data_IF_290323224803
#
_entry.id   IF_290323224803
#
_cell.length_a   1.000
_cell.length_b   1.000
_cell.length_c   1.000
_cell.angle_alpha   90.00
_cell.angle_beta   90.00
_cell.angle_gamma   90.00
#
_symmetry.space_group_name_H-M   'P 1'
#
loop_
_entity.id
_entity.type
_entity.pdbx_description
1 polymer ?
#
# COMPACT_ATOMS: atom_id res chain seq x y z
N UNK A 1 2.50 10.07 -1.54
CA UNK A 1 1.49 9.71 -2.59
C UNK A 1 -0.25 10.15 -1.77
N UNK A 2 -1.26 10.96 -2.50
CA UNK A 2 -2.07 10.99 -1.38
C UNK A 2 -2.99 10.17 -1.50
N UNK A 3 -3.63 9.90 -0.38
CA UNK A 3 -4.52 8.76 -0.23
C UNK A 3 -6.24 8.95 -1.01
N UNK A 4 -6.24 8.43 -1.67
CA UNK A 4 -7.80 7.93 -2.07
C UNK A 4 -8.79 6.90 -1.81
N UNK A 5 -9.86 7.21 -1.38
CA UNK A 5 -11.08 6.68 -0.89
C UNK A 5 -12.03 6.26 -2.34
N UNK A 6 -12.08 4.39 -2.50
CA UNK A 6 -13.10 4.01 -3.21
C UNK A 6 -14.28 3.36 -2.20
N UNK A 7 -15.48 3.34 -3.18
CA UNK A 7 -16.60 2.15 -2.39
C UNK A 7 -15.95 1.09 -2.51
N UNK A 8 -16.24 -0.10 -1.84
CA UNK A 8 -16.26 -1.69 -2.07
C UNK A 8 -17.48 -1.73 -2.18
N UNK A 9 -18.34 -1.86 -1.18
CA UNK A 9 -19.63 -1.93 -1.11
C UNK A 9 -20.46 -1.52 -0.36
N UNK A 10 -22.14 -1.37 -0.27
CA UNK A 10 -22.64 -0.39 0.28
C UNK A 10 -24.02 -1.50 1.31
N UNK A 11 -24.79 -0.55 1.91
CA UNK A 11 -25.90 -1.05 2.37
C UNK A 11 -26.53 -0.24 2.98
N UNK A 12 -27.79 0.09 3.66
CA UNK A 12 -28.70 0.99 3.47
C UNK A 12 -28.14 1.77 5.09
N UNK A 13 -27.13 0.55 6.48
CA UNK A 13 -26.62 2.03 7.08
C UNK A 13 -25.35 1.54 7.59
N UNK A 14 -24.39 0.99 6.11
CA UNK A 14 -22.99 0.88 6.54
C UNK A 14 -22.51 0.98 4.80
N UNK A 15 -20.85 1.49 5.18
CA UNK A 15 -20.47 1.41 3.52
C UNK A 15 -19.32 1.24 4.05
N UNK A 16 -18.30 0.67 2.58
CA UNK A 16 -17.49 -0.43 2.97
C UNK A 16 -16.48 0.49 1.70
N UNK A 17 -14.99 1.12 2.55
CA UNK A 17 -14.33 1.58 1.61
C UNK A 17 -12.77 1.15 1.58
N UNK A 18 -12.19 1.16 0.58
CA UNK A 18 -10.77 1.02 0.11
C UNK A 18 -10.40 2.10 0.30
N UNK A 19 -8.63 2.59 0.96
CA UNK A 19 -8.13 3.87 0.63
C UNK A 19 -6.68 3.42 0.12
N UNK A 20 -6.77 3.66 -0.80
CA UNK A 20 -5.33 3.54 -1.69
C UNK A 20 -4.34 4.84 -1.65
N UNK A 21 -3.20 4.52 -1.73
CA UNK A 21 -2.54 3.09 -1.08
C UNK A 21 -2.74 2.60 0.01
N UNK A 22 -2.71 1.24 -0.09
CA UNK A 22 -2.84 0.34 1.18
C UNK A 22 -1.77 0.84 2.12
N UNK A 23 -1.83 1.21 3.47
CA UNK A 23 -0.96 1.66 4.16
C UNK A 23 -1.37 0.56 5.97
N UNK A 24 -0.25 0.51 6.14
CA UNK A 24 -0.63 -0.48 7.85
C UNK A 24 -1.35 0.40 8.68
N UNK A 25 -1.31 1.93 8.62
CA UNK A 25 -2.40 3.10 9.94
C UNK A 25 -3.24 3.81 9.05
N UNK A 26 -4.22 4.01 8.73
CA UNK A 26 -4.79 5.41 8.26
C UNK A 26 -6.02 5.58 9.10
N UNK A 27 -6.42 6.82 8.96
CA UNK A 27 -7.24 7.35 9.33
C UNK A 27 -8.54 7.93 8.67
N UNK A 28 -9.61 7.62 8.74
CA UNK A 28 -10.79 7.80 7.68
C UNK A 28 -11.58 8.49 8.40
N UNK A 29 -11.70 9.94 7.78
CA UNK A 29 -12.84 11.08 7.94
C UNK A 29 -13.74 10.82 6.91
N UNK A 30 -15.40 10.72 7.81
CA UNK A 30 -16.76 10.63 7.13
C UNK A 30 -17.66 12.03 7.74
N UNK A 31 -18.24 12.43 6.45
CA UNK A 31 -19.61 13.75 6.81
C UNK A 31 -20.26 13.07 6.39
N UNK A 32 -21.97 13.39 6.94
CA UNK A 32 -22.99 13.43 5.46
C UNK A 32 -22.70 14.57 4.80
N UNK A 33 -23.06 14.88 3.53
CA UNK A 33 -22.86 15.59 2.51
C UNK A 33 -23.54 16.69 3.05
N UNK A 34 -22.90 18.05 3.14
CA UNK A 34 -23.42 18.86 3.64
C UNK A 34 -23.17 19.97 2.50
N UNK A 35 -24.13 21.03 1.87
CA UNK A 35 -24.04 21.90 1.50
C UNK A 35 -23.11 23.14 1.58
N UNK A 36 -22.83 23.40 2.59
CA UNK A 36 -22.30 24.39 3.54
C UNK A 36 -20.60 24.32 4.34
N UNK A 37 -21.43 23.10 5.08
CA UNK A 37 -20.12 22.87 5.93
C UNK A 37 -19.99 21.06 6.41
N UNK A 38 -19.22 20.40 5.91
CA UNK A 38 -18.97 19.09 6.59
C UNK A 38 -18.97 19.08 8.45
N UNK A 39 -19.47 17.90 8.75
CA UNK A 39 -19.28 17.87 10.00
C UNK A 39 -18.62 16.36 9.66
N UNK A 40 -17.04 16.44 10.13
CA UNK A 40 -16.58 15.02 10.09
C UNK A 40 -16.22 14.60 11.56
N UNK A 41 -16.76 12.56 11.30
CA UNK A 41 -16.26 12.08 12.26
C UNK A 41 -15.34 11.01 12.09
N UNK A 42 -13.80 11.42 12.40
CA UNK A 42 -13.23 10.49 12.45
C UNK A 42 -12.87 9.23 12.61
N UNK A 43 -12.18 8.13 12.14
CA UNK A 43 -11.98 6.74 12.55
C UNK A 43 -10.40 6.59 12.32
N UNK A 44 -9.73 6.06 13.39
CA UNK A 44 -8.52 5.34 12.81
C UNK A 44 -8.84 3.91 12.49
N UNK A 45 -7.75 3.42 11.75
CA UNK A 45 -7.84 1.64 11.11
C UNK A 45 -6.47 1.63 10.80
N UNK A 46 -6.15 0.33 11.11
CA UNK A 46 -4.90 -0.47 10.62
C UNK A 46 -4.92 -1.37 9.55
N UNK A 47 -5.87 -1.33 8.68
CA UNK A 47 -6.15 -2.11 7.38
C UNK A 47 -7.07 -1.44 6.74
N UNK A 48 -6.85 -1.73 5.11
CA UNK A 48 -8.09 -1.76 4.46
C UNK A 48 -8.73 -2.59 3.45
N UNK A 49 -9.80 -2.86 3.45
CA UNK A 49 -11.34 -2.03 3.61
C UNK A 49 -11.55 -1.98 4.99
N UNK A 50 -12.29 -0.67 5.48
CA UNK A 50 -12.60 -0.02 6.32
C UNK A 50 -14.76 -0.18 6.14
N UNK A 51 -14.97 -0.89 6.78
CA UNK A 51 -16.87 -0.63 6.70
C UNK A 51 -17.38 -0.07 8.31
N UNK A 52 -17.69 1.47 7.44
CA UNK A 52 -18.47 2.04 8.34
C UNK A 52 -19.69 1.68 8.59
N UNK A 53 -20.45 2.01 10.42
CA UNK A 53 -21.48 1.35 10.17
C UNK A 53 -22.25 2.34 10.95
N UNK A 54 -23.91 1.79 10.88
CA UNK A 54 -24.76 2.99 11.89
C UNK A 54 -25.04 4.23 10.82
N UNK A 55 -24.81 4.28 9.80
CA UNK A 55 -25.06 5.20 8.80
C UNK A 55 -26.61 5.67 8.66
N UNK A 56 -27.08 6.61 8.83
CA UNK A 56 -28.61 7.11 8.44
C UNK A 56 -28.90 6.49 7.10
N UNK A 57 -29.78 5.74 6.82
CA UNK A 57 -30.37 5.38 5.37
C UNK A 57 -31.08 6.34 4.83
N UNK A 58 -30.69 6.24 3.42
CA UNK A 58 -31.15 7.43 2.17
C UNK A 58 -30.15 8.36 2.45
N UNK A 59 -29.27 8.30 3.26
CA UNK A 59 -28.62 9.96 2.95
C UNK A 59 -27.01 9.52 2.71
N UNK A 60 -26.98 10.71 1.80
CA UNK A 60 -25.16 10.71 1.12
C UNK A 60 -24.35 10.93 1.96
N UNK A 61 -23.08 10.43 2.10
CA UNK A 61 -21.77 10.23 2.29
C UNK A 61 -20.59 10.75 1.98
N UNK A 62 -19.75 11.46 2.62
CA UNK A 62 -18.68 11.70 1.59
C UNK A 62 -17.44 11.44 2.62
N UNK A 63 -16.16 11.05 2.20
CA UNK A 63 -14.85 10.24 2.97
C UNK A 63 -14.22 11.09 2.24
N UNK A 64 -12.70 11.76 3.24
CA UNK A 64 -11.51 11.33 3.22
C UNK A 64 -10.66 10.55 4.17
N UNK A 65 -8.99 10.69 3.52
CA UNK A 65 -8.21 9.66 4.15
C UNK A 65 -7.29 10.25 4.28
N UNK A 66 -6.61 9.89 5.61
CA UNK A 66 -5.24 10.44 5.42
C UNK A 66 -4.24 9.02 6.06
N UNK A 67 -2.94 9.19 5.61
CA UNK A 67 -2.39 7.92 6.08
C UNK A 67 -0.53 8.68 7.26
N UNK A 68 -0.57 7.51 7.65
CA UNK A 68 0.08 7.79 8.76
C UNK A 68 1.83 7.33 8.29
N UNK A 69 2.59 8.13 8.64
CA UNK A 69 4.08 7.72 8.05
C UNK A 69 4.52 7.67 9.05
N UNK A 70 5.44 6.18 8.96
CA UNK A 70 5.90 5.95 9.59
C UNK A 70 7.41 6.34 9.91
N UNK A 71 7.75 6.77 8.78
CA UNK A 71 8.79 7.82 8.11
C UNK A 71 8.78 8.79 9.01
N UNK A 72 8.48 9.79 8.87
CA UNK A 72 7.85 10.93 9.79
C UNK A 72 7.28 10.71 10.98
N UNK A 73 6.69 9.85 11.68
CA UNK A 73 6.10 9.67 13.18
C UNK A 73 4.74 10.41 13.09
N UNK A 74 4.25 11.01 11.58
CA UNK A 74 3.21 11.87 11.68
C UNK A 74 2.11 11.66 10.64
N UNK A 75 0.81 12.23 10.94
CA UNK A 75 0.00 11.95 10.12
C UNK A 75 -0.17 12.85 8.55
N UNK A 76 -0.41 12.36 7.61
CA UNK A 76 -0.21 13.43 6.52
C UNK A 76 -1.26 14.01 6.17
N UNK A 77 -1.46 15.06 4.98
CA UNK A 77 -2.37 15.54 4.84
C UNK A 77 -3.52 14.65 4.45
N UNK A 78 -4.94 15.26 4.54
CA UNK A 78 -6.16 14.73 3.80
C UNK A 78 -5.83 14.70 1.97
N UNK A 79 -5.99 13.36 2.16
CA UNK A 79 -6.83 13.24 0.22
C UNK A 79 -7.75 13.79 0.27
N UNK A 80 -7.85 13.83 -1.37
CA UNK A 80 -9.00 14.55 -2.17
C UNK A 80 -10.51 14.30 -1.36
N UNK A 81 -11.72 14.97 -1.85
CA UNK A 81 -13.25 14.22 -0.86
C UNK A 81 -13.37 13.05 -2.15
N UNK A 82 -14.00 11.54 -1.72
CA UNK A 82 -14.15 10.90 -2.39
C UNK A 82 -15.89 11.21 -3.05
N UNK A 83 -15.78 10.52 -4.33
CA UNK A 83 -17.51 10.43 -4.75
C UNK A 83 -18.71 10.62 -3.71
N UNK A 84 -19.67 11.27 -4.04
CA UNK A 84 -21.04 10.76 -3.27
C UNK A 84 -21.64 9.44 -3.23
N UNK A 85 -21.60 9.39 -1.88
CA UNK A 85 -21.76 7.60 -1.81
C UNK A 85 -23.12 7.71 -0.91
N UNK A 86 -23.91 7.45 -1.93
CA UNK A 86 -25.91 7.45 -0.99
C UNK A 86 -25.82 6.38 -0.52
N UNK A 87 -26.07 5.84 0.65
CA UNK A 87 -26.92 4.60 0.95
C UNK A 87 -28.37 4.86 0.80
N UNK A 88 -28.57 3.54 0.00
CA UNK A 88 -30.04 3.56 -0.18
C UNK A 88 -31.01 2.10 0.52
N UNK A 89 -32.18 2.71 0.97
CA UNK A 89 -33.09 1.81 1.46
C UNK A 89 -33.29 0.26 0.27
N UNK A 90 -33.40 -1.23 1.09
CA UNK A 90 -33.24 -2.44 0.41
C UNK A 90 -34.38 -2.28 -0.91
N UNK A 91 -35.59 -1.73 -0.17
CA UNK A 91 -36.76 -1.29 -0.80
C UNK A 91 -36.52 -0.21 -2.14
N UNK A 92 -35.86 0.82 -2.01
CA UNK A 92 -35.43 1.43 -3.05
C UNK A 92 -34.07 1.28 -4.12
N UNK A 93 -33.20 0.29 -3.60
CA UNK A 93 -32.28 -0.43 -4.52
C UNK A 93 -32.78 -1.16 -5.26
N UNK A 94 -34.39 -2.28 -4.91
CA UNK A 94 -34.45 -3.19 -5.74
C UNK A 94 -35.71 -2.04 -6.65
N UNK A 95 -36.50 -1.23 -5.86
CA UNK A 95 -37.24 -0.27 -7.01
C UNK A 95 -36.08 0.20 -8.33
N UNK A 96 -34.95 0.20 -8.14
CA UNK A 96 -34.25 1.12 -9.61
C UNK A 96 -33.39 -0.19 -10.08
N UNK A 97 -32.75 -1.40 -9.66
CA UNK A 97 -32.49 -2.57 -10.08
C UNK A 97 -33.87 -2.94 -10.73
N UNK A 98 -35.66 -2.81 -10.43
CA UNK A 98 -36.59 -3.01 -11.29
C UNK A 98 -36.72 -2.17 -12.34
N UNK A 99 -36.13 -0.88 -12.39
CA UNK A 99 -36.83 0.37 -13.07
C UNK A 99 -35.42 0.23 -14.61
N UNK A 100 -34.14 0.02 -14.20
CA UNK A 100 -33.16 -0.42 -15.12
C UNK A 100 -33.52 -1.46 -15.88
N UNK A 101 -34.31 -2.69 -15.66
CA UNK A 101 -34.34 -4.17 -16.36
C UNK A 101 -35.67 -3.05 -17.14
N UNK A 102 -36.59 -2.77 -16.51
CA UNK A 102 -37.61 -2.41 -17.35
C UNK A 102 -37.12 -1.79 -18.45
N UNK A 103 -36.44 -0.42 -18.57
CA UNK A 103 -36.00 0.21 -19.77
C UNK A 103 -35.22 -0.18 -20.53
N UNK A 104 -34.43 -1.21 -20.14
CA UNK A 104 -33.23 -2.20 -20.73
C UNK A 104 -34.16 -2.83 -21.53
N UNK A 105 -35.38 -3.92 -21.26
CA UNK A 105 -36.61 -4.42 -21.53
C UNK A 105 -37.22 -3.83 -22.94
N UNK A 106 -37.75 -2.00 -22.69
CA UNK A 106 -38.15 -1.76 -23.30
C UNK A 106 -37.31 -1.21 -24.64
N UNK A 107 -36.06 -0.83 -24.80
CA UNK A 107 -35.54 -0.83 -25.93
C UNK A 107 -35.03 -1.85 -26.86
N UNK A 108 -35.01 -3.38 -25.97
CA UNK A 108 -34.97 -4.69 -27.35
C UNK A 108 -36.30 -4.85 -27.77
N UNK A 109 -37.56 -4.29 -27.06
CA UNK A 109 -38.55 -4.45 -27.96
C UNK A 109 -38.95 -3.24 -29.10
N UNK A 110 -38.51 -1.95 -28.91
CA UNK A 110 -38.71 -1.17 -29.88
C UNK A 110 -37.45 -1.48 -31.17
N UNK A 111 -36.42 -2.20 -30.34
CA UNK A 111 -35.27 -2.23 -31.56
C UNK A 111 -35.72 -3.42 -32.63
N UNK A 112 -36.63 -4.38 -31.65
CA UNK A 112 -37.23 -5.83 -32.68
C UNK A 112 -38.67 -5.26 -33.55
N UNK A 113 -39.08 -4.44 -32.95
CA UNK A 113 -40.45 -3.95 -33.58
C UNK A 113 -39.73 -2.80 -35.04
N UNK A 114 -38.63 -1.91 -35.23
CA UNK A 114 -38.07 -1.42 -36.11
C UNK A 114 -37.35 -2.37 -37.05
N UNK A 115 -37.00 -3.31 -36.89
CA UNK A 115 -36.36 -4.80 -37.69
C UNK A 115 -37.30 -4.94 -37.94
N UNK A 116 -38.46 -5.29 -38.10
CA UNK A 116 -39.57 -6.46 -38.43
C UNK A 116 -40.09 -5.45 -39.26
N UNK A 117 -40.31 -4.10 -39.28
CA UNK A 117 -40.92 -2.56 -40.38
C UNK A 117 -39.96 -2.89 -41.58
N UNK A 118 -38.46 -2.98 -41.40
CA UNK A 118 -37.67 -2.58 -42.74
C UNK A 118 -37.77 -4.01 -43.38
N UNK A 119 -38.08 -5.14 -42.93
CA UNK A 119 -37.92 -6.58 -43.43
C UNK A 119 -39.80 -6.53 -44.24
N UNK A 120 -40.33 -5.75 -43.82
CA UNK A 120 -41.81 -5.46 -44.62
C UNK A 120 -41.70 -4.69 -45.63
N UNK A 121 -40.73 -3.67 -45.31
CA UNK A 121 -40.76 -2.61 -46.86
C UNK A 121 -39.95 -3.22 -47.51
N UNK A 122 -39.25 -3.92 -47.88
CA UNK A 122 -38.24 -4.85 -48.66
C UNK A 122 -39.19 -6.18 -49.31
N UNK A 123 -39.66 -6.35 -48.57
CA UNK A 123 -40.63 -7.58 -49.53
C UNK A 123 -41.62 -6.50 -50.25
N UNK A 124 -42.45 -5.73 -50.03
CA UNK A 124 -43.58 -4.88 -50.95
C UNK A 124 -42.75 -4.33 -52.10
N UNK A 125 -41.44 -4.14 -51.89
CA UNK A 125 -40.47 -3.72 -53.40
C UNK A 125 -40.20 -4.58 -54.40
N UNK A 126 -40.58 -5.94 -54.02
CA UNK A 126 -40.24 -7.38 -54.84
C UNK A 126 -41.05 -7.31 -55.46
N UNK A 127 -42.38 -7.32 -55.13
CA UNK A 127 -43.75 -7.85 -55.08
C UNK A 127 -44.78 -7.30 -56.30
N UNK A 128 -44.32 -5.91 -56.91
CA UNK A 128 -45.08 -5.06 -57.67
C UNK A 128 -44.48 -5.30 -59.20
N UNK A 129 -45.38 -6.26 -60.34
CA UNK A 129 -45.30 -6.38 -61.72
C UNK A 129 -46.50 -5.70 -62.34
N UNK A 130 -46.40 -4.31 -62.76
CA UNK A 130 -47.58 -4.05 -63.85
C UNK A 130 -47.13 -2.68 -64.01
N UNK A 131 -46.29 -2.12 -65.34
CA UNK A 131 -46.42 -1.01 -66.65
C UNK A 131 -46.80 -1.64 -67.87
N UNK A 132 -47.78 -1.60 -68.83
CA UNK A 132 -47.40 -1.33 -70.25
C UNK A 132 -48.29 -0.67 -70.42
N UNK A 133 -47.38 0.50 -71.64
CA UNK A 133 -47.62 1.13 -72.52
C UNK A 133 -47.91 0.39 -73.74
N UNK A 134 -48.67 0.59 -74.61
CA UNK A 134 -48.29 0.79 -75.69
C UNK A 134 -49.93 -0.59 -75.95
N UNK A 135 -51.08 0.25 -77.08
CA UNK A 135 -50.83 -0.69 -78.74
C UNK A 135 -52.24 0.81 -78.96
N UNK A 136 -51.61 1.09 -80.36
CA UNK A 136 -51.97 1.66 -81.62
C UNK A 136 -53.60 2.42 -81.86
N UNK A 137 -53.37 3.56 -82.34
CA UNK A 137 -54.26 3.99 -83.15
C UNK A 137 -54.82 3.62 -84.04
N UNK A 138 -56.13 3.47 -84.38
CA UNK A 138 -57.21 3.51 -85.84
C UNK A 138 -56.92 4.92 -86.02
N UNK A 139 -56.80 5.13 -87.82
CA UNK A 139 -56.74 6.46 -88.38
C UNK A 139 -58.09 7.06 -88.49
N UNK A 140 -58.48 7.90 -87.78
CA UNK A 140 -60.12 8.23 -88.46
C UNK A 140 -59.93 9.19 -89.70
N UNK A 141 -61.50 9.09 -90.07
CA UNK A 141 -61.80 9.59 -91.47
C UNK A 141 -61.48 11.69 -91.55
N UNK A 142 -61.64 12.39 -92.62
CA UNK A 142 -61.14 13.81 -92.49
C UNK A 142 -62.53 14.41 -91.86
N UNK A 143 -64.09 13.86 -91.81
CA UNK A 143 -65.03 14.39 -91.07
C UNK A 143 -64.74 13.99 -89.55
N UNK A 144 -64.42 13.03 -88.92
CA UNK A 144 -63.96 12.80 -87.72
C UNK A 144 -62.90 13.80 -87.05
N UNK A 145 -61.63 13.91 -88.10
CA UNK A 145 -60.96 15.10 -87.60
C UNK A 145 -61.38 16.03 -87.45
N UNK A 146 -62.23 17.11 -88.24
CA UNK A 146 -63.10 18.31 -88.24
C UNK A 146 -63.93 18.51 -87.03
N UNK A 147 -64.38 17.42 -86.42
CA UNK A 147 -65.61 17.21 -85.12
C UNK A 147 -64.47 17.00 -84.23
N UNK A 148 -63.42 15.86 -84.20
CA UNK A 148 -62.38 15.92 -83.34
C UNK A 148 -61.77 17.24 -83.23
N UNK A 149 -61.19 17.73 -84.02
CA UNK A 149 -60.47 18.84 -83.82
C UNK A 149 -61.64 20.23 -82.97
N UNK A 150 -62.88 20.38 -83.40
CA UNK A 150 -63.55 21.25 -82.45
C UNK A 150 -63.37 20.98 -81.28
N UNK A 151 -64.24 19.78 -81.34
CA UNK A 151 -64.07 19.03 -79.60
C UNK A 151 -62.97 19.30 -78.62
N UNK A 152 -61.64 19.25 -79.57
CA UNK A 152 -60.22 19.58 -79.16
C UNK A 152 -59.82 21.13 -78.88
N UNK A 153 -60.19 21.67 -79.56
CA UNK A 153 -60.45 23.27 -79.62
C UNK A 153 -61.58 23.95 -78.39
N UNK A 154 -62.51 23.24 -77.99
CA UNK A 154 -63.64 23.39 -77.18
C UNK A 154 -62.71 22.99 -75.73
N UNK A 155 -62.12 21.38 -75.47
CA UNK A 155 -61.74 21.00 -74.57
C UNK A 155 -60.35 21.89 -74.61
N UNK A 156 -59.50 22.04 -75.48
CA UNK A 156 -58.33 23.45 -75.14
C UNK A 156 -58.89 24.92 -74.34
N UNK A 157 -59.89 25.24 -74.93
CA UNK A 157 -60.26 26.60 -74.53
C UNK A 157 -60.71 26.51 -72.66
N UNK A 158 -61.43 25.05 -72.47
CA UNK A 158 -61.98 25.06 -71.48
C UNK A 158 -60.38 24.39 -70.42
N UNK A 159 -59.61 24.32 -70.98
CA UNK A 159 -58.52 23.96 -70.35
C UNK A 159 -57.97 25.09 -69.78
N UNK A 160 -57.66 25.89 -70.86
CA UNK A 160 -57.18 27.45 -70.71
C UNK A 160 -57.70 28.23 -69.20
N UNK A 161 -59.29 28.07 -69.75
CA UNK A 161 -60.45 28.75 -68.95
C UNK A 161 -59.89 28.24 -67.50
N UNK A 162 -59.37 26.88 -66.79
CA UNK A 162 -59.20 26.58 -65.56
C UNK A 162 -58.18 26.35 -65.57
N UNK A 163 -56.95 26.56 -66.26
CA UNK A 163 -55.59 26.79 -66.01
C UNK A 163 -55.74 28.55 -65.62
N UNK A 164 -56.37 29.39 -66.22
CA UNK A 164 -56.16 30.74 -66.11
C UNK A 164 -56.95 30.98 -64.63
N UNK A 165 -57.82 30.55 -64.32
CA UNK A 165 -58.12 30.36 -62.98
C UNK A 165 -57.44 30.36 -62.04
N UNK A 166 -57.22 28.98 -61.86
CA UNK A 166 -55.73 28.27 -61.46
C UNK A 166 -54.82 29.18 -60.74
N UNK A 167 -54.70 29.89 -62.15
CA UNK A 167 -53.41 30.76 -62.01
C UNK A 167 -53.68 32.15 -61.41
N UNK A 168 -55.07 32.92 -61.31
CA UNK A 168 -55.74 33.99 -60.28
C UNK A 168 -55.37 33.71 -59.04
N UNK A 169 -55.89 31.63 -58.54
CA UNK A 169 -55.81 31.71 -57.41
C UNK A 169 -54.36 31.60 -56.85
N UNK A 170 -53.60 31.01 -57.65
CA UNK A 170 -52.03 31.09 -57.19
C UNK A 170 -51.52 31.95 -56.73
N UNK A 171 -51.95 33.24 -57.98
CA UNK A 171 -51.68 34.68 -57.60
C UNK A 171 -52.35 35.33 -56.60
N UNK A 172 -53.01 35.00 -56.31
CA UNK A 172 -53.33 35.79 -54.82
C UNK A 172 -53.18 35.16 -53.59
N UNK A 173 -52.68 33.84 -53.58
CA UNK A 173 -52.18 32.92 -52.38
C UNK A 173 -50.98 33.85 -52.68
N UNK A 174 -50.02 33.86 -53.52
CA UNK A 174 -48.53 35.06 -53.12
C UNK A 174 -48.61 35.86 -52.73
N UNK A 175 -49.63 36.72 -52.89
CA UNK A 175 -49.67 38.48 -53.03
C UNK A 175 -50.01 38.03 -50.77
N UNK A 176 -50.87 36.52 -50.63
CA UNK A 176 -51.07 36.60 -49.01
C UNK A 176 -49.54 36.45 -48.59
N UNK A 177 -48.95 35.69 -49.20
CA UNK A 177 -47.60 35.56 -48.42
C UNK A 177 -46.38 36.39 -48.42
N UNK A 178 -46.35 37.22 -49.41
CA UNK A 178 -45.64 37.99 -49.32
C UNK A 178 -46.27 39.17 -48.31
N UNK A 179 -47.00 39.40 -48.07
CA UNK A 179 -47.87 40.30 -46.90
C UNK A 179 -47.26 39.58 -45.35
N UNK A 180 -47.41 38.52 -45.13
CA UNK A 180 -46.83 37.76 -44.09
C UNK A 180 -45.30 38.01 -44.12
N UNK A 181 -44.64 37.40 -45.49
CA UNK A 181 -43.16 37.88 -45.40
C UNK A 181 -42.26 39.12 -45.18
N UNK A 182 -43.16 40.17 -45.43
CA UNK A 182 -43.23 41.93 -45.25
C UNK A 182 -43.45 42.02 -43.97
N UNK A 183 -44.50 41.22 -43.17
CA UNK A 183 -44.79 42.05 -41.23
C UNK A 183 -42.97 41.03 -40.55
N UNK A 184 -43.15 39.91 -41.08
CA UNK A 184 -41.82 39.05 -40.69
C UNK A 184 -40.88 39.72 -40.71
N UNK A 185 -40.43 40.15 -41.32
CA UNK A 185 -39.16 41.55 -41.83
C UNK A 185 -39.23 42.63 -41.17
N UNK A 186 -40.63 42.73 -41.17
CA UNK A 186 -40.20 44.40 -40.20
C UNK A 186 -40.25 43.82 -38.29
N UNK A 187 -40.62 42.85 -38.06
CA UNK A 187 -40.30 42.37 -37.09
C UNK A 187 -39.02 42.24 -36.30
N UNK A 188 -38.13 41.25 -37.34
CA UNK A 188 -37.06 41.20 -37.27
C UNK A 188 -36.08 42.58 -37.57
N UNK A 189 -36.25 43.10 -38.28
CA UNK A 189 -35.65 44.80 -37.91
C UNK A 189 -35.72 45.10 -36.48
N UNK A 190 -37.11 45.42 -36.35
CA UNK A 190 -37.04 46.14 -34.84
C UNK A 190 -36.36 44.84 -33.74
N UNK A 191 -36.40 43.59 -33.61
CA UNK A 191 -35.27 42.97 -32.74
C UNK A 191 -34.15 43.23 -33.35
N UNK A 192 -33.28 43.26 -34.30
CA UNK A 192 -31.80 44.04 -34.52
C UNK A 192 -31.57 45.46 -34.00
N UNK A 193 -32.70 45.87 -33.98
CA UNK A 193 -32.50 47.43 -33.63
C UNK A 193 -32.68 47.39 -31.99
N UNK A 194 -33.46 46.81 -31.53
CA UNK A 194 -33.13 46.01 -29.62
C UNK A 194 -31.85 45.81 -29.43
N UNK A 195 -31.34 44.73 -29.89
CA UNK A 195 -30.10 44.34 -29.81
C UNK A 195 -29.11 45.30 -29.86
N UNK A 196 -28.99 46.06 -31.18
CA UNK A 196 -27.96 47.07 -30.88
C UNK A 196 -27.90 48.20 -29.73
N UNK A 197 -29.11 48.64 -29.40
CA UNK A 197 -29.16 49.53 -28.40
C UNK A 197 -28.75 48.60 -26.83
N UNK A 198 -28.96 47.40 -26.72
CA UNK A 198 -28.36 46.65 -25.58
C UNK A 198 -27.08 46.63 -25.89
N UNK A 199 -26.51 46.46 -27.21
CA UNK A 199 -24.72 46.13 -26.71
C UNK A 199 -24.36 47.86 -26.86
N UNK A 200 -24.66 48.39 -27.16
CA UNK A 200 -24.05 50.47 -27.06
C UNK A 200 -24.16 50.18 -25.51
N UNK A 201 -25.09 49.96 -24.81
CA UNK A 201 -25.75 49.82 -22.99
C UNK A 201 -24.25 49.07 -22.72
N UNK A 202 -23.89 48.07 -23.23
CA UNK A 202 -23.09 46.94 -22.59
C UNK A 202 -21.96 47.37 -22.87
N UNK A 203 -21.05 47.90 -23.82
CA UNK A 203 -20.10 48.23 -24.33
C UNK A 203 -19.61 49.94 -23.78
N UNK A 204 -20.37 50.23 -22.77
CA UNK A 204 -19.94 51.74 -21.95
C UNK A 204 -19.95 51.78 -20.61
N UNK A 205 -20.15 50.63 -19.74
CA UNK A 205 -19.87 50.83 -18.23
C UNK A 205 -18.18 50.54 -18.23
N UNK A 206 -17.49 51.55 -17.42
CA UNK A 206 -15.82 51.99 -17.75
C UNK A 206 -16.09 51.42 -15.82
N UNK A 207 -16.90 51.07 -15.39
CA UNK A 207 -16.97 49.77 -14.02
C UNK A 207 -16.15 48.67 -14.37
N UNK A 208 -16.62 47.87 -15.65
CA UNK A 208 -16.82 46.35 -15.88
C UNK A 208 -15.06 46.22 -16.23
N UNK A 209 -14.65 47.33 -17.39
CA UNK A 209 -13.09 47.68 -17.44
C UNK A 209 -12.17 47.89 -16.52
N UNK A 210 -12.81 48.73 -15.15
CA UNK A 210 -11.73 48.54 -13.84
C UNK A 210 -11.95 47.63 -12.98
N UNK A 211 -12.96 46.96 -13.13
CA UNK A 211 -12.68 45.37 -12.73
C UNK A 211 -11.95 44.22 -13.13
N UNK A 212 -12.58 44.03 -14.79
CA UNK A 212 -11.05 43.20 -15.43
C UNK A 212 -10.09 44.06 -15.54
N UNK A 213 -9.20 44.72 -15.30
CA UNK A 213 -7.78 45.43 -15.05
C UNK A 213 -8.00 45.32 -13.52
N UNK A 214 -8.05 45.11 -12.22
CA UNK A 214 -8.38 44.87 -11.13
C UNK A 214 -8.27 42.71 -11.19
N UNK A 215 -9.07 42.29 -11.53
CA UNK A 215 -8.72 41.34 -11.86
C UNK A 215 -7.68 40.63 -12.62
N UNK A 216 -7.02 41.42 -13.26
CA UNK A 216 -5.75 41.17 -14.32
C UNK A 216 -4.47 41.27 -13.04
N UNK A 217 -4.70 42.59 -12.18
CA UNK A 217 -3.49 42.63 -11.16
C UNK A 217 -3.27 41.57 -10.18
N UNK A 218 -4.85 41.17 -9.93
CA UNK A 218 -4.61 40.39 -8.73
C UNK A 218 -4.39 39.24 -9.19
N UNK A 219 -4.59 38.61 -10.41
CA UNK A 219 -4.52 37.05 -10.88
C UNK A 219 -2.29 37.16 -11.48
N UNK A 220 -2.34 38.51 -11.74
CA UNK A 220 -0.63 38.70 -12.12
C UNK A 220 0.15 38.32 -10.52
N UNK A 221 -0.69 39.10 -9.57
CA UNK A 221 0.61 39.05 -8.17
C UNK A 221 -0.10 37.65 -7.45
N UNK A 222 -1.07 36.27 -7.86
CA UNK A 222 -1.11 35.16 -7.65
C UNK A 222 -0.52 34.64 -8.39
N UNK A 223 -0.47 34.33 -9.97
CA UNK A 223 0.97 33.68 -9.98
C UNK A 223 2.26 33.99 -9.68
N UNK A 224 2.68 34.99 -9.79
CA UNK A 224 4.23 35.77 -8.87
C UNK A 224 3.95 34.84 -7.66
N UNK A 225 3.13 34.60 -6.46
CA UNK A 225 3.46 33.99 -5.33
C UNK A 225 3.69 32.90 -5.69
N UNK A 226 2.96 32.37 -6.74
CA UNK A 226 2.82 30.80 -7.13
C UNK A 226 4.16 30.24 -7.10
N UNK A 227 4.50 31.07 -8.01
CA UNK A 227 6.30 30.54 -8.57
C UNK A 227 6.98 30.66 -7.57
N UNK A 228 6.41 31.58 -6.58
CA UNK A 228 7.59 31.69 -5.51
C UNK A 228 7.55 30.38 -4.57
N UNK A 229 6.19 29.96 -4.02
CA UNK A 229 5.94 29.13 -3.52
C UNK A 229 6.84 27.38 -4.20
N UNK A 230 6.22 27.67 -5.61
CA UNK A 230 6.89 26.69 -6.18
C UNK A 230 8.80 26.28 -6.47
N UNK A 231 9.59 27.40 -6.03
CA UNK A 231 10.88 27.45 -6.05
C UNK A 231 11.28 27.11 -3.86
N UNK A 232 10.14 27.60 -3.59
CA UNK A 232 10.56 27.17 -2.18
C UNK A 232 10.80 25.53 -1.96
N UNK A 233 9.15 25.29 -2.46
CA UNK A 233 9.32 23.62 -2.87
C UNK A 233 10.16 22.90 -3.07
N UNK A 234 10.42 23.43 -4.38
CA UNK A 234 11.90 22.77 -5.22
C UNK A 234 13.03 22.89 -4.13
N UNK A 235 13.28 24.14 -3.55
CA UNK A 235 14.85 23.98 -2.72
C UNK A 235 14.21 23.62 -1.49
N UNK A 236 13.57 23.40 -0.82
CA UNK A 236 12.77 22.27 0.15
C UNK A 236 13.18 20.80 -0.04
N UNK A 237 12.97 20.14 -1.51
CA UNK A 237 12.98 18.94 -1.83
C UNK A 237 14.75 18.78 -1.99
N UNK A 238 15.19 20.06 -2.64
CA UNK A 238 16.83 19.46 -2.69
C UNK A 238 16.97 19.02 -1.36
N UNK A 239 17.03 20.28 0.05
CA UNK A 239 17.51 19.78 1.23
C UNK A 239 17.03 18.52 1.51
N UNK A 240 16.03 18.13 1.11
CA UNK A 240 15.35 16.78 1.83
C UNK A 240 16.35 15.43 1.02
N UNK A 241 16.63 15.75 -0.24
CA UNK A 241 17.73 14.92 -0.95
C UNK A 241 18.72 14.76 -0.14
N UNK A 242 19.31 15.58 0.27
CA UNK A 242 20.73 15.90 1.07
C UNK A 242 20.92 15.22 2.06
N UNK A 243 19.75 15.73 3.10
CA UNK A 243 19.64 14.78 4.76
C UNK A 243 18.79 12.99 4.21
N UNK A 244 18.19 12.53 3.36
CA UNK A 244 18.38 11.68 2.87
C UNK A 244 19.62 10.77 2.75
N UNK A 245 20.38 10.90 1.58
CA UNK A 245 21.67 10.71 1.14
C UNK A 245 22.61 10.90 2.26
N UNK A 246 22.50 11.61 3.19
CA UNK A 246 23.71 11.79 4.43
C UNK A 246 23.13 10.97 5.79
N UNK A 247 21.68 10.87 5.84
CA UNK A 247 20.57 9.60 6.62
C UNK A 247 21.71 8.26 5.91
N UNK A 248 21.19 7.78 4.71
CA UNK A 248 21.75 6.79 4.10
C UNK A 248 23.26 6.24 4.33
N UNK A 249 23.90 7.30 4.32
CA UNK A 249 25.31 6.85 4.69
C UNK A 249 25.92 6.90 6.05
N UNK A 250 24.99 7.31 6.97
CA UNK A 250 25.41 7.12 8.36
C UNK A 250 24.95 6.04 8.92
N UNK A 251 23.76 5.32 8.11
CA UNK A 251 23.17 4.16 8.40
C UNK A 251 24.36 2.97 7.88
N UNK A 252 24.75 3.29 6.97
CA UNK A 252 25.77 2.19 6.11
C UNK A 252 26.74 2.31 7.16
N UNK A 253 27.23 3.61 7.68
CA UNK A 253 28.72 3.45 8.88
C UNK A 253 28.39 2.94 10.00
N UNK A 254 27.44 2.81 10.41
CA UNK A 254 26.67 2.48 11.40
C UNK A 254 26.57 0.81 11.54
N UNK A 255 26.14 0.55 10.80
CA UNK A 255 26.01 -1.22 9.99
C UNK A 255 27.79 -2.20 9.85
N UNK A 256 28.52 -1.35 9.49
CA UNK A 256 29.66 -1.71 9.39
C UNK A 256 30.31 -1.48 10.45
N UNK A 257 30.29 -0.46 11.35
CA UNK A 257 30.80 -0.76 12.80
C UNK A 257 30.20 -1.89 13.88
N UNK A 258 29.01 -2.05 13.31
CA UNK A 258 28.30 -2.83 14.12
C UNK A 258 28.51 -4.23 13.95
N UNK A 259 29.12 -4.56 12.98
CA UNK A 259 29.79 -5.57 12.66
C UNK A 259 30.97 -6.03 12.90
N UNK A 260 31.64 -4.73 13.08
CA UNK A 260 33.27 -4.78 13.66
C UNK A 260 33.56 -4.98 14.77
N UNK A 261 32.11 -4.48 15.92
CA UNK A 261 31.79 -4.92 17.21
C UNK A 261 31.54 -5.97 17.19
N UNK A 262 30.93 -6.82 16.76
CA UNK A 262 30.09 -8.27 17.24
C UNK A 262 31.72 -8.90 16.46
N UNK A 263 32.24 -8.96 15.60
CA UNK A 263 33.69 -9.78 15.46
C UNK A 263 34.61 -9.22 16.35
N UNK A 264 34.48 -8.21 16.89
CA UNK A 264 35.53 -7.85 18.60
C UNK A 264 35.06 -8.66 19.50
N UNK A 265 33.85 -8.63 19.78
CA UNK A 265 33.18 -9.57 21.02
C UNK A 265 33.55 -11.05 21.02
N UNK A 266 33.26 -11.37 19.80
CA UNK A 266 33.89 -12.71 18.92
C UNK A 266 35.15 -13.53 19.27
N UNK A 267 35.77 -12.52 18.98
CA UNK A 267 37.42 -12.72 19.13
C UNK A 267 37.95 -12.64 20.67
N UNK A 268 37.15 -11.89 21.25
CA UNK A 268 37.49 -11.39 22.90
C UNK A 268 36.78 -12.79 23.39
N UNK A 269 35.65 -13.00 23.40
CA UNK A 269 35.07 -14.26 23.54
C UNK A 269 35.90 -15.91 23.53
N UNK A 270 36.47 -15.81 22.21
CA UNK A 270 37.46 -16.66 22.11
C UNK A 270 38.58 -16.70 22.68
N UNK A 271 39.48 -15.20 22.63
CA UNK A 271 40.88 -15.08 23.61
C UNK A 271 40.36 -15.73 25.32
N UNK A 272 38.84 -15.38 25.81
CA UNK A 272 39.12 -15.39 27.09
C UNK A 272 38.83 -17.19 27.27
N UNK A 273 37.74 -17.58 26.23
CA UNK A 273 37.78 -19.31 26.34
C UNK A 273 39.28 -19.99 26.62
N UNK A 274 40.29 -19.47 25.26
CA UNK A 274 41.39 -20.10 24.98
C UNK A 274 42.42 -20.25 26.11
N UNK A 275 42.45 -18.96 27.14
CA UNK A 275 42.86 -18.34 28.56
C UNK A 275 42.75 -18.89 29.95
N UNK A 276 41.09 -19.29 29.73
CA UNK A 276 40.33 -20.04 30.73
C UNK A 276 40.80 -21.58 30.66
N UNK A 277 40.72 -22.40 29.41
CA UNK A 277 41.52 -23.61 28.89
C UNK A 277 42.52 -23.73 29.38
N UNK A 278 43.57 -22.53 28.89
CA UNK A 278 45.13 -23.03 29.24
C UNK A 278 44.94 -22.73 31.11
N UNK A 279 44.23 -22.02 31.56
CA UNK A 279 44.52 -21.96 33.06
C UNK A 279 43.54 -23.21 33.57
N UNK A 280 43.26 -23.62 32.51
CA UNK A 280 42.39 -25.20 33.69
C UNK A 280 43.39 -26.07 33.61
N UNK A 281 44.19 -26.30 32.40
CA UNK A 281 45.16 -27.29 32.02
C UNK A 281 46.59 -26.93 33.25
N UNK A 282 46.80 -26.01 33.50
CA UNK A 282 48.07 -25.85 34.19
C UNK A 282 47.27 -26.22 36.13
N UNK A 283 46.11 -25.51 36.56
CA UNK A 283 45.50 -26.51 37.46
C UNK A 283 45.64 -27.84 37.51
N UNK A 284 45.74 -28.58 36.02
CA UNK A 284 45.66 -30.10 36.41
C UNK A 284 47.13 -30.51 36.61
N UNK A 285 48.16 -29.89 35.93
CA UNK A 285 49.57 -30.50 36.28
C UNK A 285 49.90 -29.80 37.38
N UNK A 286 49.41 -28.71 38.05
CA UNK A 286 49.87 -28.54 39.57
C UNK A 286 49.54 -29.42 40.34
N UNK A 287 48.16 -29.80 40.34
CA UNK A 287 47.67 -30.95 41.13
C UNK A 287 48.08 -32.25 41.14
N UNK A 288 48.06 -32.45 39.40
CA UNK A 288 48.66 -33.79 39.38
C UNK A 288 50.32 -33.70 40.01
N UNK A 289 51.40 -32.91 39.59
CA UNK A 289 52.57 -32.60 40.83
C UNK A 289 52.77 -32.72 41.88
N UNK A 290 51.32 -31.76 42.62
CA UNK A 290 50.89 -32.08 44.09
C UNK A 290 50.51 -33.68 44.53
N UNK A 291 50.04 -34.10 44.14
CA UNK A 291 49.76 -35.56 44.02
C UNK A 291 50.96 -36.53 43.98
N UNK A 292 51.94 -35.90 43.39
CA UNK A 292 53.44 -36.96 43.02
C UNK A 292 54.00 -36.94 44.12
N UNK A 293 54.29 -35.15 45.26
CA UNK A 293 54.90 -34.71 45.56
C UNK A 293 54.35 -35.39 47.21
N UNK A 294 52.85 -35.82 47.18
CA UNK A 294 52.45 -36.74 48.55
C UNK A 294 52.52 -37.61 48.41
N UNK A 295 52.64 -38.39 47.18
CA UNK A 295 52.94 -39.53 47.62
C UNK A 295 54.27 -39.72 47.73
N UNK A 296 55.18 -39.21 47.06
CA UNK A 296 56.60 -39.59 47.62
C UNK A 296 56.86 -39.58 48.92
N UNK A 297 55.98 -38.28 49.23
CA UNK A 297 56.56 -37.86 51.12
C UNK A 297 55.80 -39.31 52.10
N UNK A 298 54.76 -39.68 51.21
CA UNK A 298 53.94 -40.73 52.13
C UNK A 298 55.26 -41.93 52.20
N UNK A 299 55.72 -42.23 50.69
CA UNK A 299 56.73 -43.38 50.49
C UNK A 299 58.06 -42.96 51.60
N UNK A 300 58.00 -42.25 51.69
CA UNK A 300 59.56 -41.45 52.50
C UNK A 300 58.90 -41.56 54.23
N UNK A 301 57.57 -41.18 54.20
CA UNK A 301 57.33 -41.45 55.55
C UNK A 301 57.57 -43.25 56.51
N UNK A 302 56.99 -43.84 55.69
CA UNK A 302 56.77 -45.34 55.57
C UNK A 302 58.18 -45.93 55.92
N UNK A 303 59.06 -45.17 54.89
CA UNK A 303 60.33 -45.94 54.77
C UNK A 303 61.31 -45.31 56.66
N UNK A 304 60.95 -44.04 57.22
CA UNK A 304 61.13 -43.35 58.22
C UNK A 304 60.47 -44.36 59.25
N UNK A 305 59.35 -45.06 58.88
CA UNK A 305 59.14 -45.62 60.24
C UNK A 305 59.69 -47.12 59.94
N UNK A 306 59.93 -47.48 58.84
CA UNK A 306 60.60 -48.78 58.93
C UNK A 306 61.61 -48.91 59.63
N UNK A 307 63.13 -47.75 58.87
CA UNK A 307 64.15 -47.56 59.80
C UNK A 307 64.21 -47.73 61.33
N UNK A 308 63.07 -46.65 61.58
CA UNK A 308 63.24 -46.44 63.32
C UNK A 308 62.59 -47.62 63.85
N UNK A 309 61.50 -48.46 63.10
CA UNK A 309 61.14 -50.29 63.77
C UNK A 309 62.66 -50.58 64.20
N UNK A 310 63.49 -50.69 62.59
CA UNK A 310 64.74 -51.59 62.65
C UNK A 310 65.68 -51.13 63.57
N UNK A 311 66.01 -49.89 63.58
CA UNK A 311 66.59 -48.73 64.74
C UNK A 311 66.19 -49.58 66.40
N UNK A 312 65.03 -49.60 66.61
CA UNK A 312 64.75 -50.15 68.08
C UNK A 312 64.97 -51.51 67.96
N UNK A 313 64.89 -52.69 66.75
CA UNK A 313 65.15 -54.23 67.03
C UNK A 313 66.39 -53.88 67.10
N UNK A 314 67.44 -53.32 66.75
CA UNK A 314 68.90 -53.49 67.06
C UNK A 314 69.31 -52.72 68.17
N UNK A 315 68.51 -52.09 68.70
CA UNK A 315 68.71 -51.19 70.06
C UNK A 315 68.59 -52.64 71.36
N UNK A 316 66.96 -53.28 71.05
CA UNK A 316 66.81 -54.50 71.70
C UNK A 316 68.40 -55.25 71.99
N UNK A 317 68.50 -55.92 70.87
CA UNK A 317 69.39 -57.09 70.57
C UNK A 317 70.41 -56.45 71.19
N UNK A 318 71.14 -55.00 70.71
CA UNK A 318 72.38 -54.60 71.42
C UNK A 318 72.33 -54.54 72.92
N UNK A 319 71.12 -54.45 73.29
CA UNK A 319 70.58 -54.61 74.95
C UNK A 319 70.64 -55.69 75.22
N UNK A 320 70.50 -56.77 74.77
CA UNK A 320 70.41 -57.74 75.36
C UNK A 320 72.15 -58.67 75.36
N UNK A 321 72.28 -58.42 74.12
CA UNK A 321 73.61 -58.93 73.96
C UNK A 321 74.87 -58.20 75.28
N UNK A 322 74.23 -56.91 75.30
CA UNK A 322 75.10 -56.31 76.71
C UNK A 322 75.04 -57.14 77.78
N UNK A 323 73.89 -57.44 77.98
CA UNK A 323 73.63 -58.31 78.89
C UNK A 323 73.34 -59.88 79.45
N UNK A 324 73.68 -60.15 78.26
CA UNK A 324 74.46 -61.70 78.02
C UNK A 324 76.06 -61.38 78.12
N UNK A 325 76.81 -60.14 77.50
CA UNK A 325 78.39 -60.15 78.21
C UNK A 325 78.49 -59.89 79.83
N UNK A 326 77.47 -59.02 80.11
CA UNK A 326 77.51 -58.89 81.98
C UNK A 326 76.98 -60.11 82.92
N UNK A 327 76.02 -60.88 82.11
CA UNK A 327 76.60 -62.22 82.87
C UNK A 327 77.09 -63.45 82.60
N UNK A 328 77.72 -63.32 81.81
CA UNK A 328 78.91 -64.25 81.26
C UNK A 328 79.99 -63.87 81.96
N UNK A 329 80.47 -62.21 81.87
CA UNK A 329 81.64 -61.75 82.53
C UNK A 329 81.13 -62.40 83.95
N UNK A 330 79.83 -61.96 84.58
CA UNK A 330 79.51 -62.07 86.47
C UNK A 330 80.03 -63.87 86.22
N UNK A 331 79.88 -64.58 85.29
CA UNK A 331 80.18 -66.20 85.90
C UNK A 331 81.81 -66.97 85.48
N UNK A 332 82.13 -66.16 84.47
CA UNK A 332 83.77 -66.06 84.34
C UNK A 332 84.54 -65.14 84.99
N UNK A 333 84.42 -64.38 85.32
CA UNK A 333 85.58 -63.31 86.05
C UNK A 333 85.92 -64.38 87.76
N UNK A 334 84.68 -64.34 88.28
CA UNK A 334 84.87 -65.29 89.51
C UNK A 334 85.94 -66.64 89.69
N UNK A 335 85.64 -67.35 88.31
CA UNK A 335 86.36 -68.49 88.22
C UNK A 335 87.85 -68.50 87.42
N UNK A 336 87.97 -66.87 86.54
CA UNK A 336 89.41 -66.90 86.13
C UNK A 336 90.16 -66.62 87.37
N UNK A 337 89.68 -65.18 88.65
CA UNK A 337 90.31 -65.20 89.38
C UNK A 337 90.56 -66.19 90.58
N UNK A 338 89.73 -67.30 90.68
CA UNK A 338 90.05 -68.87 91.59
C UNK A 338 90.88 -69.26 90.48
N UNK A 339 90.86 -69.40 89.20
CA UNK A 339 92.72 -69.98 88.43
C UNK A 339 93.70 -69.55 88.66
N UNK A 340 93.64 -68.12 88.81
CA UNK A 340 94.94 -67.33 89.29
C UNK A 340 95.20 -67.41 90.73
N UNK A 341 94.34 -67.31 91.72
CA UNK A 341 94.79 -67.31 92.83
C UNK A 341 95.24 -69.36 93.21
N UNK A 342 94.62 -69.90 92.39
CA UNK A 342 95.34 -71.48 92.01
C UNK A 342 96.61 -71.54 91.82
N UNK A 343 96.90 -70.47 90.70
CA UNK A 343 97.98 -70.24 89.65
C UNK A 343 99.19 -70.27 90.61
N UNK A 344 99.04 -68.94 91.41
CA UNK A 344 99.55 -67.86 92.56
C UNK A 344 100.01 -68.88 93.57
N UNK A 345 98.84 -70.43 94.08
CA UNK A 345 99.06 -71.28 95.33
C UNK A 345 99.95 -72.54 94.92
N UNK A 346 100.22 -72.62 93.64
CA UNK A 346 100.91 -73.64 92.91
C UNK A 346 102.10 -73.54 92.47
N UNK A 347 102.54 -71.95 92.53
CA UNK A 347 103.87 -70.84 92.14
C UNK A 347 103.87 -71.17 93.43
N UNK A 348 103.57 -70.64 94.87
CA UNK A 348 104.13 -70.87 95.89
C UNK A 348 104.63 -71.86 96.41
N UNK A 349 104.05 -72.88 96.26
CA UNK A 349 104.32 -74.53 96.57
C UNK A 349 105.59 -75.38 95.74
N UNK A 350 105.58 -74.66 94.39
CA UNK A 350 106.86 -74.88 93.38
C UNK A 350 108.03 -74.47 93.51
N UNK A 351 108.24 -73.40 94.69
CA UNK A 351 109.38 -72.87 95.25
C UNK A 351 109.42 -73.38 96.44
#
# INVERSE_FOLDING_TARGET
MQPRVEVVSKTNVSLTVAVLPAAAKFQLAYSEYGYVYYSWTEVEATGSPLTIKGLQPNTCYVCKARLFSDETNQWLEYGPISQYMRTFTEEEETKRSGTYYEHALKMERQHRTEMQQQIQRLQKMLSDPSSPRGNKKRQPSAQENLMASRMDMDVNIAKLRNELLEQAATMKSLEKQRKLDEEVITELLNEQEKLRTLQETAQSSASDQAEIARLQALLSANEAQLHNHQNQAIHGQSQIETYERSLDQKRQEIAVKEMEVERLMDDCQRVMQEAADVAHCKQLELEEGLLEAKNALERQMDNNAMLHEEINRLRTENSQLKQSIEEFDSKIAPKLVQLEEENEYLKRRLQ
#
